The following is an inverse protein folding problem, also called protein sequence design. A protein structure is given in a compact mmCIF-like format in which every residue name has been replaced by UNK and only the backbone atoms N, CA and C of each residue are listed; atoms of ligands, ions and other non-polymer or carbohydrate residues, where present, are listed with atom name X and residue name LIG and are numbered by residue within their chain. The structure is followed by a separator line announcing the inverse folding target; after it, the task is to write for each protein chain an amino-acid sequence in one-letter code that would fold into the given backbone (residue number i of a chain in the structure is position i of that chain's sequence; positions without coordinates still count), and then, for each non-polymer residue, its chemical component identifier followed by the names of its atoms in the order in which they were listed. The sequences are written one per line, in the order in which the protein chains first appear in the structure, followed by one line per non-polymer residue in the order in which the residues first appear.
data_IF_787427700187
#
_entry.id   IF_787427700187
#
_cell.length_a   1.000
_cell.length_b   1.000
_cell.length_c   1.000
_cell.angle_alpha   90.00
_cell.angle_beta   90.00
_cell.angle_gamma   90.00
#
_symmetry.space_group_name_H-M   'P 1'
#
loop_
_entity.id
_entity.type
_entity.pdbx_description
1 polymer ?
#
# COMPACT_ATOMS: atom_id res chain seq x y z
N UNK A 1 20.87 55.98 -45.90
CA UNK A 1 22.04 55.47 -46.71
C UNK A 1 21.35 54.43 -47.03
N UNK A 2 21.38 53.86 -48.87
CA UNK A 2 21.32 52.80 -49.78
C UNK A 2 22.15 51.79 -49.10
N UNK A 3 22.28 50.84 -49.40
CA UNK A 3 20.78 49.71 -50.56
C UNK A 3 21.39 48.10 -50.44
N UNK A 4 20.63 47.23 -50.52
CA UNK A 4 20.70 45.95 -50.33
C UNK A 4 20.87 44.93 -51.20
N UNK A 5 21.32 44.04 -51.49
CA UNK A 5 22.01 42.81 -51.62
C UNK A 5 21.78 41.04 -51.21
N UNK A 6 20.78 40.04 -52.12
CA UNK A 6 20.96 39.66 -53.19
C UNK A 6 20.10 38.30 -53.08
N UNK A 7 19.07 38.20 -53.99
CA UNK A 7 18.26 37.34 -53.62
C UNK A 7 19.14 36.31 -55.28
N UNK A 8 19.38 35.29 -55.49
CA UNK A 8 18.98 34.04 -56.75
C UNK A 8 18.77 32.51 -56.38
N UNK A 9 19.36 31.97 -57.60
CA UNK A 9 18.21 30.55 -56.75
C UNK A 9 18.31 29.01 -57.74
N UNK A 10 17.64 28.24 -57.46
CA UNK A 10 17.25 27.03 -58.57
C UNK A 10 18.45 26.06 -58.79
N UNK A 11 18.31 24.96 -58.71
CA UNK A 11 18.61 24.04 -59.90
C UNK A 11 17.85 22.71 -59.65
N UNK A 12 16.83 22.58 -60.67
CA UNK A 12 15.94 21.40 -60.72
C UNK A 12 17.45 20.57 -61.41
N UNK A 13 16.89 19.30 -61.16
CA UNK A 13 17.32 17.97 -62.49
C UNK A 13 16.62 16.92 -62.39
N UNK A 14 15.54 16.19 -63.01
CA UNK A 14 15.10 15.08 -63.04
C UNK A 14 15.55 14.00 -63.80
N UNK A 15 15.42 13.00 -63.97
CA UNK A 15 15.48 11.73 -64.96
C UNK A 15 14.93 10.43 -64.44
N UNK A 16 13.18 10.49 -64.40
CA UNK A 16 12.94 9.22 -66.06
C UNK A 16 13.46 7.45 -65.51
N UNK A 17 11.80 6.98 -65.93
CA UNK A 17 11.76 5.45 -66.17
C UNK A 17 12.47 4.73 -65.65
N UNK A 18 11.71 3.51 -64.96
CA UNK A 18 11.01 2.45 -65.96
C UNK A 18 10.06 2.38 -65.10
N UNK A 19 8.61 1.60 -65.78
CA UNK A 19 7.76 0.74 -65.28
C UNK A 19 8.17 -0.84 -65.72
N UNK A 20 7.71 -1.79 -64.57
CA UNK A 20 7.56 -3.15 -65.37
C UNK A 20 6.07 -3.85 -64.29
N UNK A 21 4.72 -4.07 -65.51
CA UNK A 21 4.11 -5.42 -64.62
C UNK A 21 4.14 -6.57 -64.48
N UNK A 22 3.59 -7.04 -63.61
CA UNK A 22 3.70 -8.15 -63.33
C UNK A 22 2.25 -8.71 -62.65
N UNK A 23 1.30 -9.37 -63.20
CA UNK A 23 -0.16 -9.83 -62.48
C UNK A 23 0.04 -11.40 -62.16
N UNK A 24 -0.28 -12.04 -60.70
CA UNK A 24 -1.40 -12.72 -60.74
C UNK A 24 -0.86 -14.39 -60.65
N UNK A 25 -0.98 -14.65 -59.20
CA UNK A 25 -0.45 -16.10 -58.62
C UNK A 25 -1.13 -16.58 -57.28
N UNK A 26 -2.44 -16.52 -57.00
CA UNK A 26 -3.06 -17.86 -56.89
C UNK A 26 -2.39 -18.79 -55.23
N UNK A 27 -3.49 -18.82 -54.33
CA UNK A 27 -3.61 -20.07 -53.42
C UNK A 27 -3.26 -20.40 -52.35
N UNK A 28 -3.45 -20.27 -51.05
CA UNK A 28 -3.71 -20.95 -50.17
C UNK A 28 -4.21 -20.28 -48.66
N UNK A 29 -5.54 -21.03 -48.95
CA UNK A 29 -6.09 -22.34 -47.73
C UNK A 29 -5.96 -21.79 -46.48
N UNK A 30 -6.98 -21.54 -45.51
CA UNK A 30 -7.81 -22.01 -44.20
C UNK A 30 -6.57 -21.70 -43.06
N UNK A 31 -6.96 -20.47 -42.06
CA UNK A 31 -6.92 -20.61 -40.70
C UNK A 31 -7.79 -20.07 -40.05
N UNK A 32 -8.20 -20.86 -39.37
CA UNK A 32 -9.18 -20.41 -37.92
C UNK A 32 -9.35 -18.89 -37.78
N UNK A 33 -10.34 -18.17 -37.45
CA UNK A 33 -10.36 -16.85 -37.10
C UNK A 33 -10.29 -17.45 -35.05
N UNK A 34 -9.36 -17.59 -34.95
CA UNK A 34 -9.12 -17.22 -33.75
C UNK A 34 -8.81 -15.75 -33.11
N UNK A 35 -9.99 -15.45 -31.71
CA UNK A 35 -9.74 -14.22 -31.66
C UNK A 35 -8.58 -14.31 -30.58
N UNK A 36 -7.59 -13.16 -30.64
CA UNK A 36 -6.41 -12.47 -30.15
C UNK A 36 -6.69 -12.53 -28.44
N UNK A 37 -6.15 -13.55 -28.26
CA UNK A 37 -4.87 -13.06 -27.07
C UNK A 37 -3.80 -12.33 -27.25
N UNK A 38 -3.71 -10.96 -27.49
CA UNK A 38 -2.55 -10.66 -27.78
C UNK A 38 -1.43 -10.44 -26.32
N UNK A 39 -0.38 -11.71 -26.73
CA UNK A 39 0.67 -11.55 -25.78
C UNK A 39 1.38 -10.35 -26.18
N UNK A 40 1.42 -9.56 -25.39
CA UNK A 40 2.25 -7.93 -25.53
C UNK A 40 3.20 -8.42 -24.86
N UNK A 41 4.42 -9.01 -25.73
CA UNK A 41 5.68 -9.56 -25.38
C UNK A 41 6.81 -8.24 -25.68
N UNK A 42 7.58 -8.32 -24.61
CA UNK A 42 9.13 -7.52 -24.51
C UNK A 42 9.18 -6.20 -24.48
N UNK A 43 8.18 -5.46 -26.02
CA UNK A 43 8.14 -4.04 -25.27
C UNK A 43 7.51 -3.47 -24.66
N UNK A 44 6.04 -3.83 -24.79
CA UNK A 44 4.78 -3.45 -24.05
C UNK A 44 4.81 -3.47 -22.57
N UNK A 45 6.13 -4.57 -21.95
CA UNK A 45 5.91 -4.33 -20.69
C UNK A 45 7.18 -3.47 -20.29
N UNK A 46 8.22 -3.01 -21.12
CA UNK A 46 9.11 -1.85 -20.69
C UNK A 46 8.46 -0.97 -19.60
N UNK A 47 9.29 -0.21 -19.05
CA UNK A 47 9.27 0.74 -17.76
C UNK A 47 7.98 2.08 -18.36
N UNK A 48 7.08 2.36 -18.29
CA UNK A 48 6.67 3.29 -19.09
C UNK A 48 6.37 4.57 -17.42
N UNK A 49 6.85 5.73 -18.14
CA UNK A 49 6.92 6.91 -16.86
C UNK A 49 5.55 7.58 -17.23
N UNK A 50 5.02 8.60 -15.84
CA UNK A 50 4.15 8.86 -14.82
C UNK A 50 3.50 9.24 -14.58
N UNK A 51 3.15 10.42 -14.29
CA UNK A 51 3.05 11.16 -12.83
C UNK A 51 1.74 10.22 -11.51
N UNK A 52 1.23 9.79 -12.19
CA UNK A 52 0.51 9.12 -11.06
C UNK A 52 0.90 7.38 -10.99
N UNK A 53 0.85 7.30 -9.33
CA UNK A 53 1.14 5.79 -9.28
C UNK A 53 -0.32 5.16 -9.08
N UNK A 54 -0.35 3.70 -9.32
CA UNK A 54 -0.92 2.84 -8.65
C UNK A 54 -0.21 1.84 -8.31
N UNK A 55 -1.19 1.16 -6.97
CA UNK A 55 -1.50 -0.40 -6.42
C UNK A 55 -2.13 -1.16 -7.43
N UNK A 56 -1.31 -2.60 -7.80
CA UNK A 56 -1.84 -3.83 -8.30
C UNK A 56 -2.60 -4.44 -6.89
N UNK A 57 -3.27 -5.04 -7.12
CA UNK A 57 -4.29 -5.59 -5.85
C UNK A 57 -3.41 -6.80 -5.98
N UNK A 58 -3.03 -7.53 -4.68
CA UNK A 58 -2.35 -8.74 -4.20
C UNK A 58 -3.62 -9.59 -3.96
N UNK A 59 -3.66 -10.22 -5.42
CA UNK A 59 -5.30 -10.95 -5.28
C UNK A 59 -5.27 -12.57 -5.11
N UNK A 60 -3.94 -12.82 -4.73
CA UNK A 60 -3.14 -13.95 -4.34
C UNK A 60 -2.72 -13.88 -2.52
N UNK A 61 -2.88 -12.67 -1.74
CA UNK A 61 -2.74 -12.68 -0.31
C UNK A 61 -0.80 -12.89 0.10
N UNK A 62 -0.36 -12.26 -1.24
CA UNK A 62 1.07 -12.68 -0.88
C UNK A 62 1.81 -11.97 0.77
N UNK A 63 0.92 -10.95 0.50
CA UNK A 63 1.67 -9.54 1.68
C UNK A 63 0.88 -10.36 2.94
N UNK A 64 1.79 -10.15 3.96
CA UNK A 64 0.55 -10.48 5.44
C UNK A 64 -0.29 -9.36 5.61
N UNK A 65 -0.90 -9.72 6.07
CA UNK A 65 -2.52 -8.55 6.58
C UNK A 65 -2.18 -7.43 7.65
N UNK A 66 -1.96 -6.14 7.64
CA UNK A 66 -1.04 -4.90 8.40
C UNK A 66 -2.91 -4.27 8.36
N UNK A 67 -3.72 -4.92 8.02
CA UNK A 67 -4.89 -4.21 8.39
C UNK A 67 -4.60 -3.61 9.84
N UNK A 68 -5.40 -2.51 10.25
CA UNK A 68 -5.56 -1.39 11.56
C UNK A 68 -6.44 -2.34 12.41
N UNK A 69 -6.12 -2.42 13.62
CA UNK A 69 -6.71 -3.01 14.00
C UNK A 69 -6.44 -2.37 15.99
N UNK A 70 -7.56 -2.01 16.46
CA UNK A 70 -7.32 -1.79 18.21
C UNK A 70 -6.59 -2.68 19.24
N UNK A 71 -5.56 -2.48 19.73
CA UNK A 71 -5.12 -3.04 20.71
C UNK A 71 -5.44 -2.35 22.23
N UNK A 72 -6.33 -2.82 23.01
CA UNK A 72 -6.56 -2.41 24.25
C UNK A 72 -6.16 -3.16 25.80
N UNK A 73 -5.94 -2.99 26.65
CA UNK A 73 -5.66 -4.05 27.85
C UNK A 73 -6.87 -4.41 28.31
N UNK A 74 -6.63 -5.70 28.62
CA UNK A 74 -8.38 -6.72 29.09
C UNK A 74 -8.57 -6.05 30.39
N UNK A 75 -7.71 -6.05 31.11
CA UNK A 75 -8.15 -4.79 31.99
C UNK A 75 -9.19 -3.53 31.75
N UNK A 76 -8.77 -3.17 31.22
CA UNK A 76 -9.50 -1.59 30.67
C UNK A 76 -10.86 -2.13 30.07
N UNK A 77 -10.47 -2.53 28.84
CA UNK A 77 -11.45 -3.25 28.26
C UNK A 77 -12.60 -3.99 28.94
N UNK A 78 -12.73 -4.61 29.88
CA UNK A 78 -13.35 -5.26 30.95
C UNK A 78 -14.24 -4.44 31.66
N UNK A 79 -13.27 -3.54 32.16
CA UNK A 79 -13.36 -2.35 32.94
C UNK A 79 -14.96 -1.29 31.69
N UNK A 80 -14.43 -0.70 30.95
CA UNK A 80 -15.37 -0.29 30.29
C UNK A 80 -15.65 -0.74 28.92
N UNK A 81 -17.23 -1.72 28.94
CA UNK A 81 -17.33 -2.01 27.72
C UNK A 81 -17.99 -1.38 26.59
N UNK A 82 -17.88 0.10 26.69
CA UNK A 82 -17.95 0.89 25.52
C UNK A 82 -17.19 1.18 24.81
N UNK A 83 -15.76 1.06 25.38
CA UNK A 83 -14.44 1.15 25.06
C UNK A 83 -14.11 0.22 23.54
N UNK A 84 -14.41 -0.90 23.74
CA UNK A 84 -13.77 -1.75 22.48
C UNK A 84 -15.22 -1.44 21.47
N UNK A 85 -15.97 -1.37 21.78
CA UNK A 85 -17.34 -1.12 20.05
C UNK A 85 -16.91 0.25 19.69
N UNK A 86 -16.44 1.37 20.44
CA UNK A 86 -16.24 2.59 19.90
C UNK A 86 -15.08 2.58 18.72
N UNK A 87 -13.80 1.54 19.60
CA UNK A 87 -12.83 1.73 18.75
C UNK A 87 -13.22 0.84 17.14
N UNK A 88 -14.13 -0.29 17.69
CA UNK A 88 -14.66 -0.92 16.59
C UNK A 88 -14.99 -0.29 14.87
N UNK A 89 -16.21 0.70 15.79
CA UNK A 89 -16.54 1.63 15.24
C UNK A 89 -15.49 2.50 13.91
N UNK A 90 -14.79 2.75 14.43
CA UNK A 90 -13.28 3.40 13.99
C UNK A 90 -13.50 2.10 12.51
N UNK A 91 -12.90 1.13 13.45
CA UNK A 91 -12.31 0.22 11.79
C UNK A 91 -13.34 -0.39 10.74
N UNK A 92 -14.55 0.18 11.96
CA UNK A 92 -15.59 -0.47 10.46
C UNK A 92 -16.12 0.91 9.42
N UNK A 93 -15.84 1.70 9.53
CA UNK A 93 -15.35 2.89 8.69
C UNK A 93 -13.68 3.00 8.12
N UNK A 94 -13.25 2.63 8.85
CA UNK A 94 -11.10 2.59 7.91
C UNK A 94 -11.31 2.34 6.84
N UNK A 95 -11.19 2.91 5.61
CA UNK A 95 -10.34 2.27 4.27
C UNK A 95 -8.69 2.69 3.95
N UNK A 96 -8.37 2.04 3.34
CA UNK A 96 -6.98 2.42 2.41
C UNK A 96 -7.21 3.56 2.23
N UNK A 97 -8.05 3.88 1.32
CA UNK A 97 -8.06 5.33 0.49
C UNK A 97 -7.97 6.20 1.47
N UNK A 98 -8.79 5.95 2.63
CA UNK A 98 -8.76 7.40 3.79
C UNK A 98 -7.91 7.84 4.27
N UNK A 99 -6.89 6.09 4.38
CA UNK A 99 -5.66 6.71 5.11
C UNK A 99 -4.65 7.08 4.04
N UNK A 100 -4.45 6.74 2.53
CA UNK A 100 -3.69 7.72 1.46
C UNK A 100 -4.20 8.97 1.99
N UNK A 101 -5.33 9.74 1.80
CA UNK A 101 -5.85 10.84 2.00
C UNK A 101 -5.69 11.67 3.20
N UNK A 102 -5.70 10.44 4.34
CA UNK A 102 -5.04 11.62 5.80
C UNK A 102 -3.34 11.90 5.92
N UNK A 103 -2.91 10.60 5.19
CA UNK A 103 -1.37 10.62 5.01
C UNK A 103 -1.00 11.82 4.50
N UNK A 104 -1.80 12.22 3.15
CA UNK A 104 -1.19 12.67 2.06
C UNK A 104 -1.61 14.27 3.06
N UNK A 105 -2.53 14.39 3.61
CA UNK A 105 -2.67 15.98 4.01
C UNK A 105 -1.59 16.39 5.27
N UNK A 106 -1.22 14.91 5.90
CA UNK A 106 0.04 15.47 6.82
C UNK A 106 0.94 15.59 5.99
N UNK A 107 1.90 14.76 5.60
CA UNK A 107 3.01 14.79 4.95
C UNK A 107 3.24 15.28 3.25
N UNK A 108 2.22 15.54 2.23
CA UNK A 108 2.14 16.43 1.66
C UNK A 108 2.00 18.08 2.06
N UNK A 109 0.85 17.69 2.41
CA UNK A 109 -0.18 19.39 2.65
C UNK A 109 0.18 20.11 3.99
N UNK A 110 1.41 19.49 4.96
CA UNK A 110 1.84 19.46 6.08
C UNK A 110 0.57 20.53 6.72
N UNK A 111 -0.26 19.57 6.88
CA UNK A 111 -1.85 19.63 8.16
C UNK A 111 -1.25 19.01 9.25
N UNK A 112 -1.98 19.24 10.44
CA UNK A 112 -1.39 18.86 11.58
C UNK A 112 -2.39 17.47 11.96
N UNK A 113 -1.49 16.54 12.69
CA UNK A 113 -2.15 15.06 12.63
C UNK A 113 -3.52 14.86 13.43
N UNK A 114 -3.40 15.84 14.50
CA UNK A 114 -4.72 16.61 15.22
C UNK A 114 -5.99 17.22 14.23
N UNK A 115 -5.65 17.92 13.21
CA UNK A 115 -6.49 18.83 12.79
C UNK A 115 -7.24 17.58 11.09
N UNK A 116 -5.97 16.79 10.99
CA UNK A 116 -6.58 15.43 10.01
C UNK A 116 -7.38 14.93 10.39
N UNK A 117 -7.18 13.82 11.83
CA UNK A 117 -7.71 13.32 12.75
C UNK A 117 -9.23 13.73 13.06
N UNK A 118 -9.50 14.83 13.51
CA UNK A 118 -10.46 15.66 13.98
C UNK A 118 -11.60 16.03 12.77
N UNK A 119 -10.76 16.29 11.61
CA UNK A 119 -11.78 16.14 10.29
C UNK A 119 -12.04 15.06 9.87
N UNK A 120 -11.71 14.02 10.03
CA UNK A 120 -12.02 12.44 9.42
C UNK A 120 -12.95 12.11 10.49
N UNK A 121 -12.98 12.15 11.42
CA UNK A 121 -13.90 12.04 12.81
C UNK A 121 -15.15 12.86 13.05
N UNK A 122 -15.22 14.10 12.65
CA UNK A 122 -16.54 14.49 12.20
C UNK A 122 -17.13 14.38 10.46
N UNK A 123 -16.55 14.15 9.62
CA UNK A 123 -16.98 13.89 8.21
C UNK A 123 -17.67 12.11 7.95
N UNK A 124 -16.76 11.12 9.05
CA UNK A 124 -16.80 9.62 8.99
C UNK A 124 -18.41 9.68 9.62
N UNK A 125 -19.03 10.16 10.25
CA UNK A 125 -19.93 10.00 11.21
C UNK A 125 -20.03 9.34 12.01
N UNK A 126 -18.73 8.76 12.21
CA UNK A 126 -17.82 7.21 13.35
C UNK A 126 -18.85 7.71 14.69
N UNK A 127 -19.28 8.50 14.90
CA UNK A 127 -19.04 9.21 16.20
C UNK A 127 -20.73 8.65 16.75
N UNK A 128 -21.91 8.45 15.42
CA UNK A 128 -23.24 8.41 15.97
C UNK A 128 -23.57 7.42 16.51
N UNK A 129 -24.51 7.51 17.60
CA UNK A 129 -24.73 6.46 18.29
C UNK A 129 -24.29 5.66 19.20
N UNK A 130 -22.94 6.04 19.48
CA UNK A 130 -21.73 5.50 20.42
C UNK A 130 -22.38 4.97 21.84
N UNK A 131 -22.01 3.77 22.45
CA UNK A 131 -22.21 3.73 23.75
C UNK A 131 -21.62 4.99 24.95
N UNK A 132 -22.08 5.19 25.69
CA UNK A 132 -21.16 6.23 26.73
C UNK A 132 -20.44 5.41 27.83
N UNK A 133 -19.17 5.80 27.91
CA UNK A 133 -18.13 5.58 28.68
C UNK A 133 -17.63 6.66 29.72
N UNK A 134 -16.74 6.24 30.39
CA UNK A 134 -16.29 7.65 31.18
C UNK A 134 -14.79 6.88 32.28
N UNK A 135 -14.15 8.38 32.09
CA UNK A 135 -12.99 7.93 32.99
C UNK A 135 -11.66 7.92 31.90
N UNK A 136 -10.66 8.09 32.60
CA UNK A 136 -9.07 8.51 31.48
C UNK A 136 -8.76 7.39 30.70
N UNK A 137 -8.35 7.59 29.70
CA UNK A 137 -7.70 6.70 28.35
C UNK A 137 -6.23 7.26 27.30
N UNK A 138 -5.80 6.77 27.88
CA UNK A 138 -4.27 7.41 27.49
C UNK A 138 -4.43 6.08 26.02
N UNK A 139 -4.44 6.93 24.76
CA UNK A 139 -3.69 6.59 23.62
C UNK A 139 -3.10 6.69 23.06
N UNK A 140 -1.82 5.54 22.61
CA UNK A 140 -0.32 5.63 22.86
C UNK A 140 -0.40 6.01 20.73
N UNK A 141 0.76 6.29 20.65
CA UNK A 141 1.06 6.87 19.30
C UNK A 141 2.26 6.58 18.92
N UNK A 142 2.98 5.90 17.96
CA UNK A 142 4.06 5.57 16.97
C UNK A 142 4.71 6.72 16.63
N UNK A 143 6.12 6.81 16.28
CA UNK A 143 6.91 7.87 16.04
C UNK A 143 7.11 8.39 14.34
N UNK A 144 5.58 7.96 13.83
CA UNK A 144 5.59 8.56 12.14
C UNK A 144 4.19 8.57 12.21
N UNK A 145 4.05 9.26 11.20
CA UNK A 145 2.84 9.97 10.58
C UNK A 145 1.54 9.29 10.75
N UNK A 146 1.12 8.15 10.46
CA UNK A 146 0.49 7.64 10.10
C UNK A 146 -0.14 6.86 11.42
N UNK A 147 0.79 6.74 12.57
CA UNK A 147 0.14 6.31 13.82
C UNK A 147 -0.26 7.22 14.68
N UNK A 148 0.22 8.55 14.35
CA UNK A 148 0.25 9.51 15.19
C UNK A 148 -1.58 10.34 14.78
N UNK A 149 -1.71 10.01 13.73
CA UNK A 149 -2.57 10.54 12.92
C UNK A 149 -4.16 9.21 12.96
N UNK A 150 -4.12 7.82 13.40
CA UNK A 150 -4.62 7.22 13.73
C UNK A 150 -4.93 7.07 15.83
N UNK A 151 -3.67 7.22 16.00
CA UNK A 151 -3.74 7.55 18.03
C UNK A 151 -4.97 8.73 17.92
N UNK A 152 -5.16 9.78 17.30
CA UNK A 152 -5.91 11.09 17.62
C UNK A 152 -6.77 10.62 16.68
N UNK A 153 -7.67 10.04 15.68
CA UNK A 153 -8.40 9.02 15.83
C UNK A 153 -9.45 8.64 16.35
N UNK A 154 -8.85 7.69 17.22
CA UNK A 154 -8.95 6.96 18.54
C UNK A 154 -9.33 7.91 19.32
N UNK A 155 -8.32 8.46 19.85
CA UNK A 155 -8.88 9.71 20.76
C UNK A 155 -9.91 10.78 20.88
N UNK A 156 -10.24 11.01 19.05
CA UNK A 156 -11.32 11.91 19.09
C UNK A 156 -12.81 10.84 19.03
N UNK A 157 -13.02 9.54 19.02
CA UNK A 157 -13.85 8.89 18.98
C UNK A 157 -14.37 8.65 20.52
N UNK A 158 -13.04 8.51 21.32
CA UNK A 158 -13.19 7.88 22.61
C UNK A 158 -13.95 9.51 23.42
N UNK A 159 -13.18 10.13 23.08
CA UNK A 159 -13.80 11.23 23.65
C UNK A 159 -15.44 11.91 23.34
N UNK A 160 -15.90 11.46 22.05
CA UNK A 160 -17.36 11.27 21.83
C UNK A 160 -17.91 10.55 22.61
N UNK A 161 -17.42 9.31 22.92
CA UNK A 161 -18.10 8.14 23.76
C UNK A 161 -18.52 8.30 25.37
N UNK A 162 -17.85 9.60 25.78
CA UNK A 162 -17.56 10.23 26.96
C UNK A 162 -16.96 10.15 27.80
N UNK A 163 -15.21 8.76 27.10
CA UNK A 163 -14.29 9.54 27.74
C UNK A 163 -13.57 10.36 27.78
N UNK A 164 -12.14 10.79 28.84
CA UNK A 164 -11.46 11.68 28.95
C UNK A 164 -10.19 10.55 28.66
N UNK A 165 -10.32 10.89 26.45
CA UNK A 165 -9.35 10.50 26.25
C UNK A 165 -7.86 11.73 26.24
N UNK A 166 -6.94 10.71 25.91
CA UNK A 166 -5.32 11.35 25.51
C UNK A 166 -4.38 10.96 24.57
N UNK A 167 -3.65 11.79 23.70
CA UNK A 167 -2.81 10.91 22.98
C UNK A 167 -1.26 10.80 23.46
N UNK A 168 -0.34 9.72 23.80
CA UNK A 168 0.56 10.00 24.12
C UNK A 168 1.84 9.04 23.00
N UNK A 169 2.73 9.83 22.57
CA UNK A 169 3.89 9.45 21.90
C UNK A 169 4.80 8.95 22.33
N UNK A 170 4.69 7.57 22.30
CA UNK A 170 5.71 6.66 22.92
C UNK A 170 7.26 6.13 22.19
N UNK A 171 7.42 6.24 21.17
CA UNK A 171 8.31 5.97 19.74
C UNK A 171 7.97 4.82 19.03
N UNK A 172 8.45 3.87 18.97
CA UNK A 172 8.72 2.62 18.80
C UNK A 172 8.45 1.37 19.32
N UNK A 173 7.83 0.42 18.48
CA UNK A 173 7.10 -0.81 18.88
C UNK A 173 7.53 -1.49 20.60
N UNK A 174 9.48 -1.55 20.37
CA UNK A 174 9.96 -2.44 21.22
C UNK A 174 9.63 -1.35 22.60
N UNK A 175 9.40 0.05 22.29
CA UNK A 175 8.92 1.07 23.95
C UNK A 175 7.67 0.86 24.08
N UNK A 176 6.78 0.81 22.80
CA UNK A 176 5.95 1.26 23.58
C UNK A 176 4.47 -0.16 23.77
N UNK A 177 5.23 -1.47 23.48
CA UNK A 177 4.28 -2.69 23.56
C UNK A 177 4.43 -3.38 24.90
N UNK A 178 5.90 -3.43 25.33
CA UNK A 178 6.12 -3.46 26.45
C UNK A 178 4.86 -2.30 28.07
N UNK A 179 4.66 -1.26 27.43
CA UNK A 179 4.23 -0.11 28.16
C UNK A 179 2.76 -0.17 28.19
N UNK A 180 2.25 -0.81 26.64
CA UNK A 180 0.94 -0.90 26.29
C UNK A 180 0.32 -2.10 27.02
N UNK A 181 1.20 -3.31 27.32
CA UNK A 181 1.06 -4.73 28.24
C UNK A 181 1.23 -4.64 29.59
N UNK A 182 1.78 -3.43 29.78
CA UNK A 182 1.91 -3.01 31.21
C UNK A 182 0.45 -2.74 32.14
N UNK A 183 -0.09 -1.91 30.81
CA UNK A 183 -1.10 -1.22 31.18
C UNK A 183 -1.08 0.70 32.24
N UNK A 184 0.30 0.84 32.39
CA UNK A 184 0.46 1.88 33.43
C UNK A 184 0.29 3.41 32.87
N UNK A 185 0.82 3.30 31.54
CA UNK A 185 1.32 4.73 30.65
C UNK A 185 0.58 4.92 29.54
N UNK A 186 -0.43 3.64 29.21
CA UNK A 186 -1.16 4.20 27.82
C UNK A 186 -2.14 2.55 27.84
N UNK A 187 -3.33 2.96 27.37
CA UNK A 187 -4.41 1.46 27.67
C UNK A 187 -5.25 0.81 26.35
N UNK A 188 -4.44 1.84 25.24
CA UNK A 188 -4.95 2.21 24.09
C UNK A 188 -4.01 2.04 22.49
N UNK A 189 -3.90 1.39 22.11
CA UNK A 189 -3.28 1.41 20.23
C UNK A 189 -3.75 1.34 19.28
N UNK A 190 -3.30 1.90 18.33
CA UNK A 190 -3.47 1.31 16.79
C UNK A 190 -2.32 0.78 16.23
N UNK A 191 -2.77 -0.99 16.39
CA UNK A 191 -1.66 -1.77 15.65
C UNK A 191 -1.66 -2.20 13.98
N UNK A 192 -0.86 -2.69 13.82
CA UNK A 192 -0.59 -3.27 12.29
C UNK A 192 -0.62 -4.91 12.74
N UNK A 193 -2.32 -5.60 12.31
CA UNK A 193 -2.39 -6.64 12.61
C UNK A 193 -1.44 -7.98 12.17
N UNK A 194 -0.75 -8.09 11.39
CA UNK A 194 0.52 -9.02 11.30
C UNK A 194 1.62 -8.80 12.16
N UNK A 195 2.34 -7.64 11.82
CA UNK A 195 3.61 -6.88 12.47
C UNK A 195 3.01 -7.16 14.54
N UNK A 196 1.60 -7.20 14.69
CA UNK A 196 1.61 -7.04 16.04
C UNK A 196 1.87 -8.67 16.56
N UNK A 197 1.17 -9.42 15.63
CA UNK A 197 0.62 -10.96 16.01
C UNK A 197 2.35 -11.20 15.80
N UNK A 198 3.35 -10.97 15.10
CA UNK A 198 4.58 -11.77 14.82
C UNK A 198 5.50 -11.23 15.93
N UNK A 199 4.89 -9.95 16.59
CA UNK A 199 5.67 -8.84 17.58
C UNK A 199 5.54 -9.78 19.22
N UNK A 200 4.45 -10.51 19.22
CA UNK A 200 3.71 -10.64 20.59
C UNK A 200 4.24 -12.97 20.11
N UNK A 201 4.03 -13.15 19.39
CA UNK A 201 4.59 -14.61 18.88
C UNK A 201 6.07 -14.59 19.38
N UNK A 202 7.03 -13.51 19.12
CA UNK A 202 8.50 -13.83 19.43
C UNK A 202 8.73 -13.62 20.81
N UNK A 203 7.90 -12.60 21.34
CA UNK A 203 7.53 -12.33 23.10
C UNK A 203 7.24 -13.21 23.92
N UNK A 204 6.51 -14.53 23.20
CA UNK A 204 5.71 -15.78 24.29
C UNK A 204 6.10 -16.71 23.89
N UNK A 205 6.80 -17.20 22.33
CA UNK A 205 7.36 -18.44 22.04
C UNK A 205 8.72 -18.41 22.11
N UNK A 206 9.53 -17.51 21.71
CA UNK A 206 10.91 -17.00 21.96
C UNK A 206 10.99 -16.18 20.57
N UNK A 207 12.47 -15.78 20.81
CA UNK A 207 13.18 -14.53 19.44
C UNK A 207 13.12 -14.99 18.24
N UNK A 208 12.71 -16.46 17.63
CA UNK A 208 12.24 -16.83 16.23
C UNK A 208 11.64 -17.78 16.08
N UNK A 209 10.19 -17.63 16.52
CA UNK A 209 9.45 -18.32 16.33
C UNK A 209 8.70 -18.84 14.74
N UNK A 210 8.34 -19.59 14.68
CA UNK A 210 7.69 -20.09 13.08
C UNK A 210 6.53 -18.90 12.76
N UNK A 211 6.34 -18.42 12.09
CA UNK A 211 5.83 -17.32 12.05
C UNK A 211 3.93 -17.50 11.49
N UNK A 212 3.21 -17.02 12.14
CA UNK A 212 1.54 -17.47 12.19
C UNK A 212 0.67 -16.41 11.83
N UNK A 213 1.46 -15.18 11.42
CA UNK A 213 0.45 -13.96 10.70
C UNK A 213 0.51 -14.38 8.88
N UNK A 214 -0.50 -14.49 8.43
CA UNK A 214 -0.82 -14.83 6.77
C UNK A 214 -1.34 -13.29 6.26
N UNK A 215 -1.82 -13.38 4.63
CA UNK A 215 -2.28 -12.22 4.01
C UNK A 215 -3.87 -12.22 4.06
N UNK A 216 -4.47 -13.36 5.01
CA UNK A 216 -5.81 -13.29 5.88
C UNK A 216 -5.53 -12.36 6.77
N UNK A 217 -6.41 -11.87 7.09
CA UNK A 217 -6.57 -11.02 8.29
C UNK A 217 -7.70 -11.82 9.48
N UNK A 218 -8.91 -12.76 9.19
CA UNK A 218 -9.24 -13.16 10.07
C UNK A 218 -8.68 -14.15 10.80
N UNK A 219 -7.70 -15.29 9.69
CA UNK A 219 -7.08 -16.19 10.26
C UNK A 219 -5.71 -15.64 11.38
N UNK A 220 -5.51 -14.55 10.72
CA UNK A 220 -4.11 -14.31 11.41
C UNK A 220 -4.52 -13.30 12.68
N UNK A 221 -5.81 -12.88 12.71
CA UNK A 221 -7.05 -12.70 13.66
C UNK A 221 -7.10 -13.48 14.85
N UNK A 222 -7.10 -14.81 14.63
CA UNK A 222 -7.57 -15.86 14.80
C UNK A 222 -6.31 -16.62 15.76
N UNK A 223 -5.55 -16.54 14.94
CA UNK A 223 -4.02 -16.36 15.40
C UNK A 223 -3.16 -15.68 17.00
N UNK A 224 -3.46 -14.78 16.64
CA UNK A 224 -3.23 -13.56 17.30
C UNK A 224 -4.01 -13.48 18.90
N UNK A 225 -5.21 -14.17 18.90
CA UNK A 225 -5.91 -13.71 19.85
C UNK A 225 -5.39 -15.19 21.05
N UNK A 226 -5.03 -16.02 21.14
CA UNK A 226 -4.15 -16.77 22.17
C UNK A 226 -2.90 -15.96 22.63
N UNK A 227 -2.04 -15.31 21.88
CA UNK A 227 -0.83 -14.73 22.40
C UNK A 227 -1.60 -13.33 23.19
N UNK A 228 -2.09 -12.58 22.44
CA UNK A 228 -2.96 -11.53 23.51
C UNK A 228 -3.48 -11.90 24.96
N UNK A 229 -4.40 -12.94 24.95
CA UNK A 229 -4.74 -13.51 26.09
C UNK A 229 -3.23 -13.86 27.20
N UNK A 230 -2.31 -14.21 26.59
CA UNK A 230 -1.22 -14.35 27.63
C UNK A 230 -0.43 -13.22 28.10
N UNK A 231 -0.61 -12.21 27.29
CA UNK A 231 0.07 -10.84 28.02
C UNK A 231 -1.18 -10.03 28.31
N UNK A 232 -2.32 -10.29 27.92
CA UNK A 232 -3.33 -9.51 29.28
C UNK A 232 -3.84 -8.35 27.90
N UNK A 233 -3.69 -8.32 26.85
CA UNK A 233 -4.17 -7.47 25.80
C UNK A 233 -5.56 -8.04 24.53
N UNK A 234 -6.39 -7.15 24.65
CA UNK A 234 -7.89 -7.09 23.84
C UNK A 234 -7.30 -6.47 22.43
N UNK A 235 -7.54 -7.02 21.26
CA UNK A 235 -7.74 -6.54 20.32
C UNK A 235 -9.66 -6.26 19.82
N UNK A 236 -9.67 -5.45 19.08
CA UNK A 236 -10.67 -5.19 18.17
C UNK A 236 -11.34 -5.89 17.02
N UNK A 237 -11.84 -5.32 16.32
CA UNK A 237 -12.16 -5.92 14.85
C UNK A 237 -11.12 -4.92 14.06
N UNK A 238 -10.24 -5.28 12.89
CA UNK A 238 -9.48 -5.15 12.64
C UNK A 238 -10.43 -4.17 11.10
N UNK A 239 -9.90 -3.55 10.84
CA UNK A 239 -10.38 -2.52 9.50
C UNK A 239 -10.30 -3.04 8.03
N UNK A 240 -10.46 -2.80 7.17
CA UNK A 240 -10.36 -2.37 5.84
C UNK A 240 -9.15 -1.87 5.65
N UNK A 241 -8.70 -0.72 6.20
CA UNK A 241 -7.55 0.09 5.68
C UNK A 241 -6.39 -0.67 6.26
N UNK A 242 -5.14 -0.92 5.40
CA UNK A 242 -4.14 -1.65 5.98
C UNK A 242 -2.73 -1.08 5.25
N UNK A 243 -1.65 -0.64 5.99
CA UNK A 243 -0.84 -0.28 5.87
C UNK A 243 0.63 -1.44 6.07
N UNK A 244 0.94 -2.39 4.45
CA UNK A 244 1.13 -3.24 4.27
C UNK A 244 2.48 -2.73 3.14
N UNK A 245 3.39 -3.81 2.89
CA UNK A 245 3.81 -3.65 1.33
C UNK A 245 3.07 -3.88 0.75
N UNK A 246 3.04 -3.18 -0.66
CA UNK A 246 2.43 -3.11 -2.10
C UNK A 246 3.48 -3.38 -3.13
N UNK A 247 2.75 -3.64 -4.31
CA UNK A 247 3.85 -2.88 -5.47
C UNK A 247 3.18 -2.01 -6.01
N UNK A 248 3.32 -0.65 -6.61
CA UNK A 248 3.01 0.05 -7.89
C UNK A 248 3.78 0.07 -9.11
N UNK A 249 2.51 0.80 -10.10
CA UNK A 249 3.22 0.86 -11.12
C UNK A 249 2.81 2.46 -11.68
N UNK A 250 2.97 3.06 -12.88
CA UNK A 250 2.44 4.16 -13.14
C UNK A 250 1.29 3.79 -13.70
N UNK A 251 0.33 4.42 -13.48
CA UNK A 251 -1.44 4.41 -14.26
C UNK A 251 -1.19 3.88 -15.65
N UNK A 252 0.00 4.98 -16.17
CA UNK A 252 0.42 4.55 -17.62
C UNK A 252 0.30 3.09 -18.42
N UNK A 253 1.14 3.02 -17.27
CA UNK A 253 1.47 1.33 -17.52
C UNK A 253 0.38 0.25 -17.06
N UNK A 254 -0.58 0.69 -16.16
CA UNK A 254 -1.28 -0.34 -15.60
C UNK A 254 -2.27 -0.03 -17.41
N UNK A 255 -2.92 0.88 -17.57
CA UNK A 255 -3.78 1.07 -18.73
C UNK A 255 -3.37 0.64 -19.89
N UNK A 256 -2.01 1.16 -20.11
CA UNK A 256 -1.34 0.08 -21.42
C UNK A 256 -2.08 -1.43 -21.23
N UNK A 257 -1.66 -1.72 -20.51
CA UNK A 257 -2.00 -3.59 -20.09
C UNK A 257 -3.33 -3.92 -19.53
N UNK A 258 -3.99 -2.99 -19.15
CA UNK A 258 -5.34 -3.21 -18.93
C UNK A 258 -5.50 -4.36 -17.47
N UNK A 259 -4.21 -4.01 -16.68
CA UNK A 259 -3.99 -4.57 -15.38
C UNK A 259 -4.50 -3.92 -14.00
N UNK A 260 -5.13 -4.43 -13.37
CA UNK A 260 -5.10 -4.39 -11.93
C UNK A 260 -4.84 -4.79 -10.84
N UNK A 261 -4.26 -6.05 -11.00
CA UNK A 261 -3.88 -7.16 -10.44
C UNK A 261 -2.54 -7.73 -10.50
N UNK A 262 -1.87 -8.22 -9.35
CA UNK A 262 -0.65 -8.74 -10.18
C UNK A 262 -0.34 -9.91 -10.78
N UNK A 263 -1.55 -10.62 -10.52
CA UNK A 263 -1.83 -12.40 -11.38
C UNK A 263 -2.46 -11.52 -12.97
N UNK A 264 -2.94 -10.74 -13.09
CA UNK A 264 -3.10 -10.00 -14.28
C UNK A 264 -1.83 -9.12 -14.81
N UNK A 265 -0.51 -8.37 -14.29
CA UNK A 265 0.75 -8.09 -14.55
C UNK A 265 1.37 -9.56 -15.20
N UNK A 266 0.77 -10.90 -14.17
CA UNK A 266 1.91 -11.82 -14.36
C UNK A 266 1.31 -12.33 -15.98
N UNK A 267 0.45 -12.10 -16.32
CA UNK A 267 -0.25 -13.34 -17.07
C UNK A 267 0.14 -12.52 -18.57
N UNK A 268 0.30 -10.59 -18.52
CA UNK A 268 0.73 -10.07 -19.44
C UNK A 268 2.77 -10.10 -19.32
N UNK A 269 3.18 -9.69 -18.28
CA UNK A 269 4.43 -9.74 -18.49
C UNK A 269 5.12 -10.65 -17.20
N UNK A 270 4.65 -11.76 -17.34
CA UNK A 270 5.92 -12.84 -16.45
C UNK A 270 6.37 -13.42 -17.15
N UNK A 271 7.09 -12.66 -18.53
CA UNK A 271 7.98 -13.62 -19.31
C UNK A 271 9.69 -13.34 -19.23
N UNK A 272 9.83 -12.03 -17.74
CA UNK A 272 11.23 -11.75 -17.67
C UNK A 272 11.77 -10.10 -17.81
N UNK A 273 10.79 -9.64 -18.98
CA UNK A 273 10.90 -8.42 -19.62
C UNK A 273 10.93 -7.41 -18.24
N UNK A 274 10.36 -7.42 -16.87
CA UNK A 274 10.28 -6.50 -16.22
C UNK A 274 11.34 -5.87 -15.64
N UNK A 275 11.28 -4.61 -14.86
CA UNK A 275 12.88 -4.42 -14.29
C UNK A 275 11.81 -3.50 -12.28
N UNK A 276 12.22 -4.93 -11.52
CA UNK A 276 11.63 -4.47 -10.30
C UNK A 276 12.44 -3.04 -9.27
N UNK A 277 12.18 -2.45 -8.66
CA UNK A 277 12.47 -1.22 -7.89
C UNK A 277 12.31 -1.95 -6.38
N UNK A 278 13.26 -1.26 -5.68
CA UNK A 278 12.81 -1.71 -3.82
C UNK A 278 14.40 -1.60 -3.14
N UNK A 279 14.02 -2.33 -1.48
CA UNK A 279 15.00 -1.58 -0.88
C UNK A 279 15.86 -3.23 -1.39
N UNK A 280 17.34 -2.85 -0.91
CA UNK A 280 18.54 -4.04 -0.95
C UNK A 280 18.15 -5.31 -0.50
N UNK A 281 17.44 -5.82 0.16
CA UNK A 281 16.94 -7.42 0.34
C UNK A 281 16.22 -7.74 -0.17
N UNK A 282 14.73 -6.45 -0.94
CA UNK A 282 14.13 -7.47 -1.87
C UNK A 282 14.36 -8.41 -2.59
N UNK A 283 15.57 -8.61 -2.95
CA UNK A 283 16.07 -10.40 -4.11
C UNK A 283 15.98 -10.75 -3.04
N UNK A 284 16.06 -11.04 -1.54
CA UNK A 284 16.38 -12.76 -0.58
C UNK A 284 15.16 -12.19 0.16
N UNK A 285 14.08 -11.56 0.38
CA UNK A 285 12.72 -11.88 0.95
C UNK A 285 11.88 -12.39 0.91
N UNK A 286 11.11 -13.18 0.84
CA UNK A 286 9.83 -14.20 1.10
C UNK A 286 8.79 -13.24 0.25
N UNK A 287 8.90 -12.20 0.78
CA UNK A 287 7.28 -11.33 0.71
C UNK A 287 7.80 -10.33 -0.79
N UNK A 288 8.68 -10.38 -0.82
CA UNK A 288 9.20 -9.10 -2.06
C UNK A 288 9.26 -10.04 -3.24
N UNK A 289 10.52 -10.04 -4.10
CA UNK A 289 11.16 -10.67 -5.56
C UNK A 289 10.61 -12.16 -5.32
N UNK A 290 11.68 -13.11 -4.18
CA UNK A 290 10.96 -14.47 -4.57
C UNK A 290 9.31 -14.81 -4.31
N UNK A 291 8.77 -14.21 -3.26
CA UNK A 291 7.49 -14.15 -3.61
C UNK A 291 6.72 -13.92 -4.75
N UNK A 292 7.07 -12.65 -5.20
CA UNK A 292 6.56 -12.20 -6.84
C UNK A 292 6.77 -13.41 -8.01
N UNK A 293 7.61 -13.81 -7.44
CA UNK A 293 8.19 -15.29 -8.41
C UNK A 293 7.20 -16.52 -7.63
N UNK A 294 7.30 -16.58 -6.66
CA UNK A 294 6.96 -18.08 -6.23
C UNK A 294 5.24 -18.24 -6.50
N UNK A 295 4.43 -16.84 -5.81
CA UNK A 295 3.41 -16.79 -6.10
C UNK A 295 2.87 -16.34 -7.37
N UNK A 296 3.08 -15.48 -8.19
CA UNK A 296 2.69 -15.05 -9.42
C UNK A 296 3.13 -15.17 -10.28
N UNK A 297 4.30 -16.05 -10.82
CA UNK A 297 5.24 -16.60 -11.73
C UNK A 297 5.77 -15.39 -12.72
N UNK A 298 5.76 -13.79 -12.13
CA UNK A 298 6.61 -12.78 -12.10
C UNK A 298 7.82 -12.94 -12.33
N UNK A 299 8.41 -12.34 -13.47
CA UNK A 299 10.42 -12.40 -13.51
C UNK A 299 10.56 -11.51 -14.19
N UNK A 300 12.20 -11.44 -13.54
CA UNK A 300 12.58 -9.87 -13.65
C UNK A 300 13.80 -10.04 -14.42
N UNK A 301 13.71 -9.05 -15.07
CA UNK A 301 15.01 -8.77 -16.29
C UNK A 301 16.27 -8.24 -15.43
N UNK A 302 15.70 -7.49 -14.42
CA UNK A 302 16.71 -6.57 -13.88
C UNK A 302 16.40 -6.30 -12.43
N UNK A 303 17.13 -6.14 -10.81
CA UNK A 303 16.64 -5.45 -10.22
C UNK A 303 17.41 -4.28 -9.55
N UNK A 304 16.66 -2.77 -9.06
CA UNK A 304 17.47 -1.96 -9.08
C UNK A 304 16.79 -1.26 -7.40
N UNK A 305 18.34 -1.37 -6.71
CA UNK A 305 18.09 -0.86 -5.14
C UNK A 305 17.58 0.46 -5.36
N UNK A 306 16.38 0.98 -4.09
CA UNK A 306 16.13 2.04 -3.78
C UNK A 306 15.54 1.97 -2.69
N UNK A 307 15.25 3.14 -1.97
CA UNK A 307 14.57 3.05 -0.68
C UNK A 307 13.67 2.20 -0.24
N UNK A 308 13.05 1.77 0.85
CA UNK A 308 12.13 0.96 1.10
C UNK A 308 10.41 1.71 0.83
N UNK A 309 9.94 1.84 -0.10
CA UNK A 309 8.62 2.48 -0.60
C UNK A 309 8.93 3.86 -0.32
N UNK A 310 9.91 4.85 -0.43
CA UNK A 310 9.70 6.19 -0.32
C UNK A 310 10.21 6.90 -1.33
N UNK A 311 10.70 8.26 -1.41
CA UNK A 311 10.41 9.16 -2.42
C UNK A 311 11.84 8.30 -3.85
N UNK A 312 12.53 8.08 -3.31
CA UNK A 312 13.39 7.57 -4.45
C UNK A 312 12.89 6.20 -5.19
N UNK A 313 12.39 5.38 -4.76
CA UNK A 313 11.39 4.11 -5.65
C UNK A 313 10.50 4.67 -6.14
N UNK A 314 9.56 5.90 -5.47
CA UNK A 314 8.48 6.16 -5.78
C UNK A 314 8.69 7.25 -7.37
N UNK A 315 10.10 7.96 -7.14
CA UNK A 315 10.81 8.62 -8.52
C UNK A 315 11.04 7.74 -9.48
N UNK A 316 11.67 6.48 -9.40
CA UNK A 316 12.05 5.36 -10.14
C UNK A 316 10.84 5.08 -10.87
N UNK A 317 9.99 4.85 -9.93
CA UNK A 317 8.59 3.96 -10.96
C UNK A 317 8.31 4.93 -11.57
N UNK A 318 7.75 6.73 -11.36
CA UNK A 318 7.51 7.37 -12.47
C UNK A 318 8.23 7.89 -13.80
N UNK A 319 9.61 7.80 -13.40
CA UNK A 319 10.54 8.30 -14.19
C UNK A 319 10.42 6.92 -15.57
N UNK A 320 9.69 6.00 -15.24
CA UNK A 320 9.99 4.48 -16.12
C UNK A 320 11.46 4.06 -15.89
N UNK A 321 12.04 4.31 -14.81
CA UNK A 321 13.55 3.76 -14.25
C UNK A 321 13.29 2.35 -14.10
N UNK A 322 12.25 1.93 -13.40
CA UNK A 322 11.71 0.61 -13.28
C UNK A 322 9.88 0.65 -13.51
N UNK A 323 9.65 -1.15 -13.81
CA UNK A 323 8.27 -1.21 -14.38
C UNK A 323 7.65 -1.44 -13.20
N UNK A 324 7.82 -1.53 -11.79
CA UNK A 324 7.51 -1.70 -10.47
C UNK A 324 8.06 -1.73 -9.32
N UNK A 325 7.63 -1.03 -8.41
CA UNK A 325 8.38 -0.67 -7.13
C UNK A 325 7.38 -1.17 -6.03
N UNK A 326 8.40 -1.66 -4.82
CA UNK A 326 7.91 -1.78 -3.58
C UNK A 326 7.30 -0.90 -3.32
N UNK A 327 6.02 -0.43 -2.18
CA UNK A 327 5.81 0.60 -1.61
C UNK A 327 5.02 0.16 -0.80
N UNK A 328 4.11 1.57 0.27
CA UNK A 328 3.36 0.77 1.38
C UNK A 328 1.47 1.54 1.00
N UNK A 329 1.23 0.41 1.17
CA UNK A 329 -0.35 -0.02 0.65
C UNK A 329 -1.08 2.04 0.85
N UNK A 330 -1.17 2.50 2.29
CA UNK A 330 -1.51 3.40 2.50
C UNK A 330 -0.89 5.12 2.57
N UNK A 331 0.27 4.82 1.54
CA UNK A 331 0.96 5.45 1.74
C UNK A 331 0.30 7.40 0.81
N UNK A 332 0.66 8.10 1.56
CA UNK A 332 -0.07 9.29 0.89
C UNK A 332 0.29 9.87 -0.53
N UNK A 333 1.70 9.49 -0.92
CA UNK A 333 1.57 9.92 -2.46
C UNK A 333 1.45 8.86 -3.16
N UNK A 334 0.29 7.98 -3.00
CA UNK A 334 -1.05 7.16 -3.61
C UNK A 334 -2.11 7.97 -3.65
N UNK A 335 -2.19 8.95 -2.96
CA UNK A 335 -3.78 9.75 -3.32
C UNK A 335 -3.59 10.01 -4.51
N UNK A 336 -4.96 9.79 -5.25
CA UNK A 336 -5.68 10.30 -6.61
C UNK A 336 -6.13 11.76 -6.42
N UNK A 337 -5.36 12.69 -6.94
CA UNK A 337 -5.82 14.16 -7.01
C UNK A 337 -7.07 14.88 -7.71
#
# INVERSE_FOLDING_TARGET
MRQPRALTPLLLAGLLLTAACGESGSSGTGGSTSTSGSAASGDACAPVPGDQLVVLEDDQKLQNADNIVPAVTAATAAANPALVPALDAVSAALTTDQLIEMNAAVDLERQSAEDVAAAWVEDSGVTDGLQQGSGPIVVGAGNFTESTILANVYAGVLDAAGFDASVREVGNRDLYLPALISGADLQVFPEYLATVTEALNAQVNGANPTPIASGDAQATRDALQPLADQVGLTFGTPSEAADQNAFAVTQEFADQLGVTTLSELADACGDGSLVLGGPAECPSRPFCQPGLEETYGLQFAEFREFDAGGPATKAAIQQGEVSMGLVFSSDGALAQG
#
